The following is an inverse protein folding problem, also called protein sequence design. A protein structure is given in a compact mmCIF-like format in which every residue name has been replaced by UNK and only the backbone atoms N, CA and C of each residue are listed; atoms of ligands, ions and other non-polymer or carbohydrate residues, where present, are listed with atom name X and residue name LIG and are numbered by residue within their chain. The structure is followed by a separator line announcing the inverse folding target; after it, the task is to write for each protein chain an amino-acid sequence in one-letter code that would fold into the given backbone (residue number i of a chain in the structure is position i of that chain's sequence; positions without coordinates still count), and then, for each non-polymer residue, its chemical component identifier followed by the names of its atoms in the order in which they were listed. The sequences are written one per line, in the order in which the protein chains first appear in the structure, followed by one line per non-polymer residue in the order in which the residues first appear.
data_IF_957328916406
#
_entry.id   IF_957328916406
#
_cell.length_a   1.000
_cell.length_b   1.000
_cell.length_c   1.000
_cell.angle_alpha   90.00
_cell.angle_beta   90.00
_cell.angle_gamma   90.00
#
_symmetry.space_group_name_H-M   'P 1'
#
loop_
_entity.id
_entity.type
_entity.pdbx_description
1 polymer ?
#
# COMPACT_ATOMS: atom_id res chain seq x y z
N UNK A 1 15.87 -6.60 17.04
CA UNK A 1 16.71 -5.69 16.69
C UNK A 1 15.96 -5.42 15.52
N UNK A 2 15.68 -3.86 15.40
CA UNK A 2 14.63 -3.25 14.25
C UNK A 2 15.99 -2.76 13.20
N UNK A 3 16.09 -3.13 12.19
CA UNK A 3 17.17 -3.27 10.85
C UNK A 3 16.09 -2.42 10.00
N UNK A 4 15.03 -2.30 9.51
CA UNK A 4 14.42 -1.93 7.73
C UNK A 4 14.54 -0.19 8.33
N UNK A 5 15.18 0.45 7.04
CA UNK A 5 14.69 1.48 6.77
C UNK A 5 13.96 1.69 5.27
N UNK A 6 12.62 1.47 4.84
CA UNK A 6 11.94 1.32 3.53
C UNK A 6 11.66 2.77 3.42
N UNK A 7 11.72 2.86 2.31
CA UNK A 7 11.43 3.94 1.05
C UNK A 7 10.08 4.03 0.71
N UNK A 8 9.45 3.07 0.05
CA UNK A 8 8.33 2.65 0.15
C UNK A 8 7.76 1.11 0.49
N UNK A 9 6.58 1.10 0.98
CA UNK A 9 5.90 -0.26 1.78
C UNK A 9 4.44 0.09 1.38
N UNK A 10 3.95 -0.75 0.52
CA UNK A 10 3.07 -1.24 0.28
C UNK A 10 2.32 -2.42 1.05
N UNK A 11 1.33 -2.04 1.93
CA UNK A 11 0.35 -3.55 2.20
C UNK A 11 -1.25 -3.73 1.51
N UNK A 12 -1.20 -4.91 0.90
CA UNK A 12 -2.88 -5.17 0.17
C UNK A 12 -3.41 -5.88 1.62
N UNK A 13 -4.00 -4.96 1.89
CA UNK A 13 -5.02 -5.52 3.13
C UNK A 13 -6.22 -6.64 3.27
N UNK A 14 -6.24 -5.96 1.95
CA UNK A 14 -7.58 -7.07 1.48
C UNK A 14 -7.82 -7.13 -0.20
N UNK A 15 -8.08 -8.07 -1.10
CA UNK A 15 -8.76 -8.19 -2.07
C UNK A 15 -9.92 -8.07 -2.53
N UNK A 16 -10.87 -8.00 -1.49
CA UNK A 16 -12.37 -7.51 -1.12
C UNK A 16 -12.64 -6.42 -1.75
N UNK A 17 -13.67 -6.11 -2.71
CA UNK A 17 -13.59 -4.62 -3.41
C UNK A 17 -15.43 -4.86 -3.42
N UNK A 18 -15.79 -4.09 -3.49
CA UNK A 18 -17.47 -3.88 -3.88
C UNK A 18 -17.67 -3.25 -5.08
N UNK A 19 -16.94 -2.86 -5.62
CA UNK A 19 -16.93 -2.26 -7.29
C UNK A 19 -16.02 -3.38 -8.21
N UNK A 20 -16.64 -3.45 -9.80
CA UNK A 20 -16.13 -3.78 -11.00
C UNK A 20 -15.34 -3.03 -11.85
N UNK A 21 -14.34 -2.35 -11.37
CA UNK A 21 -13.96 -1.03 -12.50
C UNK A 21 -13.71 -1.76 -13.84
N UNK A 22 -14.27 -1.53 -14.74
CA UNK A 22 -13.42 -1.54 -16.18
C UNK A 22 -11.94 -1.89 -16.24
N UNK A 23 -11.06 -0.62 -15.71
CA UNK A 23 -9.76 -0.43 -15.49
C UNK A 23 -9.12 -0.95 -14.36
N UNK A 24 -9.85 -2.22 -13.76
CA UNK A 24 -9.00 -2.68 -12.72
C UNK A 24 -7.82 -3.24 -12.83
N UNK A 25 -6.79 -2.87 -12.54
CA UNK A 25 -5.59 -3.62 -12.68
C UNK A 25 -5.16 -4.59 -11.85
N UNK A 26 -6.43 -4.94 -10.79
CA UNK A 26 -5.91 -5.79 -9.73
C UNK A 26 -6.71 -7.20 -10.80
N UNK A 27 -7.92 -7.06 -11.30
CA UNK A 27 -8.53 -7.89 -11.99
C UNK A 27 -9.87 -8.34 -11.27
N UNK A 28 -10.77 -9.31 -11.16
CA UNK A 28 -11.77 -9.71 -10.38
C UNK A 28 -11.35 -9.83 -8.90
N UNK A 29 -12.19 -9.33 -7.76
CA UNK A 29 -12.04 -8.99 -6.21
C UNK A 29 -12.21 -10.76 -6.11
N UNK A 30 -11.51 -10.95 -4.87
CA UNK A 30 -11.38 -11.94 -4.35
C UNK A 30 -11.42 -11.98 -2.64
N UNK A 31 -12.21 -13.16 -2.24
CA UNK A 31 -12.65 -13.01 -0.58
C UNK A 31 -11.33 -13.43 0.33
N UNK A 32 -10.16 -12.31 0.05
CA UNK A 32 -9.18 -13.07 0.66
C UNK A 32 -8.88 -11.11 1.50
N UNK A 33 -9.11 -11.24 3.05
CA UNK A 33 -8.40 -10.48 3.41
C UNK A 33 -6.96 -10.98 4.05
N UNK A 34 -5.92 -10.03 4.25
CA UNK A 34 -4.37 -10.55 4.96
C UNK A 34 -4.39 -11.09 6.70
N UNK A 35 -3.82 -12.09 7.04
CA UNK A 35 -3.88 -12.27 7.54
C UNK A 35 -3.04 -11.54 8.85
N UNK A 36 -3.46 -10.94 10.00
CA UNK A 36 -2.97 -9.91 10.44
C UNK A 36 -1.56 -10.52 10.86
N UNK A 37 -1.02 -11.90 11.08
CA UNK A 37 0.53 -11.89 11.44
C UNK A 37 1.54 -11.90 10.37
N UNK A 38 1.04 -11.84 9.07
CA UNK A 38 2.03 -11.30 8.25
C UNK A 38 2.71 -9.52 8.09
N UNK A 39 1.34 -9.01 8.67
CA UNK A 39 1.54 -7.36 9.36
C UNK A 39 2.93 -7.90 10.03
N UNK A 40 2.23 -8.17 10.85
CA UNK A 40 3.09 -8.23 12.25
C UNK A 40 4.74 -8.19 12.02
N UNK A 41 4.41 -9.70 11.11
CA UNK A 41 5.74 -10.05 10.58
C UNK A 41 6.68 -9.49 9.67
N UNK A 42 6.30 -8.48 9.00
CA UNK A 42 6.86 -7.58 8.43
C UNK A 42 7.44 -6.54 9.33
N UNK A 43 6.61 -6.04 9.78
CA UNK A 43 6.91 -4.56 10.71
C UNK A 43 7.62 -4.65 11.92
N UNK A 44 7.69 -6.36 12.53
CA UNK A 44 8.81 -6.15 13.64
C UNK A 44 10.10 -5.52 13.15
N UNK A 45 10.04 -5.91 11.99
CA UNK A 45 11.99 -5.54 11.31
C UNK A 45 12.24 -3.85 10.76
N UNK A 46 10.97 -2.94 10.60
CA UNK A 46 11.38 -1.97 10.37
C UNK A 46 11.54 -0.78 11.36
N UNK A 47 12.08 -0.08 11.26
CA UNK A 47 12.51 1.54 11.79
C UNK A 47 12.39 2.52 11.52
N UNK A 48 11.95 2.61 9.82
CA UNK A 48 11.23 3.58 9.54
C UNK A 48 11.03 3.09 8.02
N UNK A 49 9.78 4.31 7.62
CA UNK A 49 8.91 4.18 6.32
C UNK A 49 8.95 5.35 5.94
N UNK A 50 9.66 5.56 4.86
CA UNK A 50 9.50 7.11 4.39
C UNK A 50 8.04 7.30 3.78
N UNK A 51 7.48 6.21 2.86
CA UNK A 51 5.83 6.37 2.05
C UNK A 51 5.15 4.50 2.42
N UNK A 52 4.10 4.82 3.28
CA UNK A 52 3.56 3.52 3.71
C UNK A 52 2.18 3.72 2.79
N UNK A 53 2.22 3.08 1.66
CA UNK A 53 0.51 2.72 1.33
C UNK A 53 -0.28 1.47 2.02
N UNK A 54 -1.72 1.69 1.72
CA UNK A 54 -2.19 0.62 2.83
C UNK A 54 -3.21 0.60 1.67
N UNK A 55 -3.39 -0.40 1.00
CA UNK A 55 -4.15 -0.91 -0.62
C UNK A 55 -4.86 -1.97 -0.50
N UNK A 56 -5.76 -2.29 -1.45
CA UNK A 56 -6.01 -3.55 -1.51
C UNK A 56 -7.26 -3.91 -2.75
N UNK A 57 -8.26 -4.33 -2.64
CA UNK A 57 -9.43 -4.00 -3.44
C UNK A 57 -9.77 -3.18 -3.57
N UNK A 58 -10.80 -2.88 -2.26
CA UNK A 58 -11.07 -1.54 -1.31
C UNK A 58 -10.42 -1.43 -0.19
N UNK A 59 -9.73 -0.71 0.77
CA UNK A 59 -9.25 -0.84 1.76
C UNK A 59 -10.33 -0.55 3.00
N UNK A 60 -11.33 0.42 2.69
CA UNK A 60 -12.43 0.41 3.47
C UNK A 60 -13.12 -0.21 4.08
N UNK A 61 -13.08 -1.96 3.60
CA UNK A 61 -13.82 -3.37 3.80
C UNK A 61 -12.55 -3.68 4.65
N UNK A 62 -11.82 -3.51 5.22
CA UNK A 62 -11.12 -4.29 5.86
C UNK A 62 -10.09 -3.30 7.24
N UNK A 63 -11.01 -1.90 7.63
CA UNK A 63 -10.78 -1.39 8.40
C UNK A 63 -10.00 -2.18 9.89
N UNK A 64 -10.44 -3.39 10.52
CA UNK A 64 -9.21 -4.26 11.53
C UNK A 64 -7.98 -4.19 10.53
N UNK A 65 -8.09 -4.76 9.42
CA UNK A 65 -6.52 -4.64 9.53
C UNK A 65 -5.72 -3.67 9.25
N UNK A 66 -5.98 -1.71 8.82
CA UNK A 66 -5.94 -1.01 9.37
C UNK A 66 -5.43 -0.58 10.62
N UNK A 67 -6.30 -0.70 11.73
CA UNK A 67 -5.97 -0.59 13.57
C UNK A 67 -5.25 -1.44 13.77
N UNK A 68 -4.73 -2.41 12.99
CA UNK A 68 -3.68 -3.45 13.20
C UNK A 68 -2.26 -3.10 13.32
N UNK A 69 -2.33 -2.35 11.93
CA UNK A 69 -1.37 -1.88 11.60
C UNK A 69 -0.70 -0.79 12.34
N UNK A 70 -1.70 0.35 12.40
CA UNK A 70 -1.52 1.35 13.50
C UNK A 70 -0.76 0.81 15.17
N UNK A 71 -1.37 -0.32 15.55
CA UNK A 71 -0.82 -0.78 16.62
C UNK A 71 0.27 -1.58 16.17
N UNK A 72 0.36 -1.59 15.52
CA UNK A 72 2.41 -2.48 15.15
C UNK A 72 2.93 -1.25 14.99
N UNK A 73 2.81 -0.26 14.22
CA UNK A 73 3.76 0.71 14.30
C UNK A 73 4.31 1.78 15.54
N UNK A 74 3.12 1.74 15.76
CA UNK A 74 2.83 2.16 17.69
C UNK A 74 3.67 1.60 18.80
N UNK A 75 3.65 -0.05 18.64
CA UNK A 75 4.10 -0.63 19.25
C UNK A 75 5.35 -1.34 19.25
N UNK A 76 5.55 -0.95 17.83
CA UNK A 76 7.30 -0.95 17.05
C UNK A 76 7.96 0.05 17.26
N UNK A 77 7.41 1.19 17.75
CA UNK A 77 8.10 2.51 17.38
C UNK A 77 8.64 2.81 15.99
N UNK A 78 7.44 3.03 15.40
CA UNK A 78 7.98 2.67 13.69
C UNK A 78 7.82 4.16 12.82
N UNK A 79 9.09 5.08 13.04
CA UNK A 79 8.79 6.39 12.09
C UNK A 79 7.99 6.43 10.94
N UNK A 80 6.97 6.83 10.28
CA UNK A 80 6.00 6.99 9.25
C UNK A 80 6.13 8.09 9.02
N UNK A 81 7.00 8.70 7.50
CA UNK A 81 7.00 9.92 6.94
C UNK A 81 5.47 10.27 6.83
N UNK A 82 4.85 9.17 5.95
CA UNK A 82 3.38 9.38 5.11
C UNK A 82 2.71 8.33 5.22
N UNK A 83 1.36 8.51 5.64
CA UNK A 83 0.76 7.19 5.45
C UNK A 83 -0.09 7.59 3.75
N UNK A 84 -0.70 6.38 3.04
CA UNK A 84 -1.14 6.90 1.89
C UNK A 84 -2.08 5.61 1.82
N UNK A 85 -3.80 6.26 1.37
CA UNK A 85 -5.01 5.24 1.19
C UNK A 85 -5.36 5.79 0.15
N UNK A 86 -5.90 4.84 -0.63
CA UNK A 86 -6.75 5.11 -1.92
C UNK A 86 -8.25 5.07 -1.78
N UNK A 87 -8.89 5.38 -1.88
CA UNK A 87 -10.68 4.21 -1.77
C UNK A 87 -11.32 4.35 -2.76
N UNK A 88 -12.42 3.87 -3.31
CA UNK A 88 -13.50 3.62 -4.74
C UNK A 88 -14.33 4.87 -4.05
N UNK A 89 -14.39 5.39 -2.98
CA UNK A 89 -15.54 6.79 -2.94
C UNK A 89 -17.21 6.32 -2.74
N UNK A 90 -17.21 4.73 -2.66
CA UNK A 90 -18.38 4.20 -1.97
C UNK A 90 -18.81 4.18 -0.54
N UNK A 91 -19.98 3.60 -0.08
CA UNK A 91 -20.36 3.96 1.33
C UNK A 91 -20.04 3.63 2.19
N UNK A 92 -18.90 2.51 2.35
CA UNK A 92 -18.04 1.84 2.89
C UNK A 92 -16.83 2.87 3.61
N UNK A 93 -16.19 4.06 2.46
CA UNK A 93 -15.83 4.97 2.91
C UNK A 93 -15.78 6.26 3.61
N UNK A 94 -17.30 5.80 3.65
CA UNK A 94 -18.07 7.05 4.56
C UNK A 94 -18.43 6.32 5.82
N UNK A 95 -17.99 5.27 6.44
CA UNK A 95 -18.82 4.61 7.62
C UNK A 95 -17.39 4.91 8.97
N UNK A 96 -18.24 5.00 9.70
CA UNK A 96 -17.26 5.75 11.14
C UNK A 96 -16.21 4.75 11.98
N UNK A 97 -16.50 4.02 11.06
CA UNK A 97 -14.64 3.48 11.31
C UNK A 97 -13.91 2.90 10.88
N UNK A 98 -13.93 3.47 9.08
CA UNK A 98 -13.12 3.56 8.67
C UNK A 98 -12.72 5.10 9.00
N UNK A 99 -13.59 5.94 9.03
CA UNK A 99 -12.98 7.52 9.25
C UNK A 99 -12.05 7.76 10.67
N UNK A 100 -12.37 7.12 11.43
CA UNK A 100 -11.64 7.06 12.99
C UNK A 100 -10.26 6.13 12.49
N UNK A 101 -10.38 5.05 11.63
CA UNK A 101 -8.91 4.33 11.78
C UNK A 101 -7.99 5.54 10.95
N UNK A 102 -8.45 6.42 9.98
CA UNK A 102 -7.66 7.01 9.07
C UNK A 102 -7.43 8.41 9.84
N UNK A 103 -8.73 8.75 10.50
CA UNK A 103 -7.95 9.90 11.87
C UNK A 103 -7.11 9.83 12.91
N UNK A 104 -6.48 8.44 13.29
CA UNK A 104 -6.42 7.90 14.33
C UNK A 104 -4.46 7.77 13.21
N UNK A 105 -3.95 7.50 11.92
CA UNK A 105 -3.40 7.01 11.68
C UNK A 105 -2.81 8.52 11.09
N UNK A 106 -3.63 9.56 10.50
CA UNK A 106 -3.13 10.76 10.18
C UNK A 106 -2.45 11.61 11.94
N UNK A 107 -3.09 11.50 12.70
CA UNK A 107 -2.42 11.88 14.10
C UNK A 107 -1.41 11.56 14.19
N UNK A 108 -1.23 9.74 14.46
CA UNK A 108 0.49 9.35 14.48
C UNK A 108 1.44 9.72 13.44
N UNK A 109 0.85 10.12 12.59
CA UNK A 109 1.64 10.40 10.83
C UNK A 109 2.34 12.01 11.84
N UNK A 110 1.36 12.66 11.85
CA UNK A 110 1.85 14.47 12.71
C UNK A 110 2.37 14.45 14.00
N UNK A 111 2.49 13.30 14.62
CA UNK A 111 3.69 13.32 16.21
C UNK A 111 4.79 12.67 15.93
N UNK A 112 4.97 11.96 14.56
CA UNK A 112 6.14 11.21 14.35
C UNK A 112 7.12 12.61 13.71
N UNK A 113 6.15 12.85 12.47
CA UNK A 113 6.85 14.02 11.19
C UNK A 113 6.24 15.12 11.63
N UNK A 114 6.62 16.32 11.47
CA UNK A 114 6.12 17.42 11.50
C UNK A 114 6.02 17.67 10.15
N UNK A 115 5.16 17.18 9.35
CA UNK A 115 4.18 17.97 8.46
C UNK A 115 4.61 18.47 7.32
N UNK A 116 5.33 17.20 6.52
CA UNK A 116 6.05 17.94 5.11
C UNK A 116 5.52 16.97 3.80
N UNK A 117 4.74 16.34 4.15
CA UNK A 117 3.72 15.63 3.01
C UNK A 117 2.63 16.93 2.89
N UNK A 118 3.09 17.09 1.38
CA UNK A 118 2.27 17.83 0.34
C UNK A 118 1.13 17.32 -0.61
N UNK A 119 0.70 15.94 0.08
CA UNK A 119 -0.24 15.19 -0.46
C UNK A 119 -1.42 14.83 0.60
N UNK A 120 -2.84 14.38 0.67
CA UNK A 120 -3.49 14.06 1.40
C UNK A 120 -3.43 12.66 1.39
N UNK A 121 -2.83 12.32 2.75
CA UNK A 121 -2.96 10.82 3.40
C UNK A 121 -4.42 9.79 2.76
N UNK A 122 -5.53 10.20 2.81
CA UNK A 122 -6.79 9.76 1.91
C UNK A 122 -7.32 9.96 0.87
N UNK A 123 -6.74 9.62 -0.34
CA UNK A 123 -7.35 10.04 -1.41
C UNK A 123 -8.57 9.42 -1.85
N UNK A 124 -9.70 10.11 -2.55
CA UNK A 124 -10.66 9.29 -2.92
C UNK A 124 -10.41 9.44 -4.96
N UNK A 125 -10.56 7.84 -5.39
CA UNK A 125 -10.30 8.01 -6.64
C UNK A 125 -11.48 8.88 -7.52
N UNK A 126 -11.44 9.53 -8.36
CA UNK A 126 -12.50 10.42 -9.31
C UNK A 126 -12.35 10.47 -10.42
N UNK A 127 -13.19 9.57 -11.13
CA UNK A 127 -12.92 9.18 -12.98
C UNK A 127 -14.01 8.99 -13.59
N UNK A 128 -14.25 8.56 -14.65
CA UNK A 128 -15.24 8.02 -15.73
C UNK A 128 -16.07 6.50 -15.04
N UNK A 129 -15.15 5.88 -14.48
CA UNK A 129 -15.22 4.24 -13.66
C UNK A 129 -16.39 4.00 -12.81
N UNK A 130 -15.94 5.40 -12.19
CA UNK A 130 -16.74 5.49 -10.49
C UNK A 130 -18.22 5.47 -10.73
N UNK A 131 -19.06 5.87 -9.86
CA UNK A 131 -21.03 6.67 -9.53
C UNK A 131 -20.30 7.65 -8.99
N UNK A 132 -20.55 8.61 -10.11
CA UNK A 132 -20.92 10.48 -9.51
C UNK A 132 -21.80 10.69 -8.34
N UNK A 133 -23.39 9.90 -8.18
CA UNK A 133 -23.93 10.17 -6.96
C UNK A 133 -23.14 9.40 -5.35
N UNK A 134 -22.49 8.41 -5.59
CA UNK A 134 -21.63 8.41 -4.13
C UNK A 134 -20.51 8.86 -4.13
N UNK A 135 -19.73 9.06 -5.61
CA UNK A 135 -18.90 10.09 -5.03
C UNK A 135 -18.93 11.84 -4.49
N UNK A 136 -20.16 12.25 -4.96
CA UNK A 136 -20.40 13.10 -4.03
C UNK A 136 -21.22 13.81 -2.91
N UNK A 137 -21.72 11.92 -2.61
CA UNK A 137 -21.86 11.73 -1.09
C UNK A 137 -20.82 12.04 -0.03
N UNK A 138 -19.73 10.77 -0.97
CA UNK A 138 -18.83 10.27 -0.23
C UNK A 138 -17.58 12.07 0.34
N UNK A 139 -17.42 12.78 -1.14
CA UNK A 139 -17.31 14.20 -1.14
C UNK A 139 -17.59 15.13 0.10
N UNK A 140 -18.70 14.97 0.31
CA UNK A 140 -19.70 15.48 1.69
C UNK A 140 -18.76 15.49 2.29
N UNK A 141 -19.09 14.12 2.98
CA UNK A 141 -18.46 13.23 4.09
C UNK A 141 -17.46 14.06 4.78
N UNK A 142 -16.25 13.62 3.83
CA UNK A 142 -14.82 13.51 4.17
C UNK A 142 -14.09 14.92 3.76
N UNK A 143 -14.54 15.72 3.14
CA UNK A 143 -14.02 17.63 2.88
C UNK A 143 -13.54 17.89 3.97
N UNK A 144 -14.23 18.34 5.09
CA UNK A 144 -14.15 18.44 6.88
C UNK A 144 -12.68 17.60 7.12
N UNK A 145 -12.23 16.49 6.72
CA UNK A 145 -10.93 16.14 7.43
C UNK A 145 -9.37 16.44 6.57
N UNK A 146 -8.71 17.09 6.98
CA UNK A 146 -7.49 17.84 6.40
C UNK A 146 -7.07 16.60 5.98
N UNK A 147 -6.64 15.77 6.11
CA UNK A 147 -6.51 14.41 5.48
C UNK A 147 -6.78 14.26 3.69
N UNK A 148 -7.92 14.56 3.97
CA UNK A 148 -8.89 13.74 2.36
C UNK A 148 -8.47 14.58 1.46
N UNK A 149 -7.96 13.90 0.32
CA UNK A 149 -8.26 14.62 -1.46
C UNK A 149 -8.90 13.57 -2.06
N UNK A 150 -8.99 14.47 -3.19
CA UNK A 150 -9.40 13.84 -4.35
C UNK A 150 -8.67 13.39 -5.36
N UNK A 151 -8.37 12.20 -6.05
CA UNK A 151 -7.29 12.07 -7.01
C UNK A 151 -8.06 11.39 -8.29
N UNK A 152 -7.57 12.25 -9.73
CA UNK A 152 -7.91 11.35 -10.83
C UNK A 152 -8.81 12.88 -11.47
N UNK A 153 -8.17 14.53 -11.12
CA UNK A 153 -9.14 15.32 -11.66
C UNK A 153 -7.92 15.85 -12.78
N UNK A 154 -6.93 14.84 -13.14
CA UNK A 154 -5.64 14.63 -14.04
C UNK A 154 -6.57 14.34 -15.42
N UNK A 155 -6.61 15.09 -16.38
CA UNK A 155 -7.38 14.44 -18.05
C UNK A 155 -6.96 12.86 -18.51
N UNK A 156 -5.66 12.34 -17.62
CA UNK A 156 -5.31 11.50 -18.50
C UNK A 156 -5.12 10.89 -17.20
N UNK A 157 -5.93 9.47 -17.08
CA UNK A 157 -5.72 8.60 -16.26
C UNK A 157 -4.69 7.42 -16.87
N UNK A 158 -3.54 7.52 -15.53
CA UNK A 158 -2.10 6.56 -16.02
C UNK A 158 -2.46 5.17 -15.77
N UNK A 159 -2.73 4.49 -16.77
CA UNK A 159 -3.05 3.06 -16.69
C UNK A 159 -2.03 2.19 -17.36
N UNK A 160 -2.52 0.63 -16.56
CA UNK A 160 -1.39 -0.27 -16.71
C UNK A 160 -2.23 -1.45 -17.41
N UNK A 161 -1.79 -1.93 -18.10
CA UNK A 161 -2.43 -3.09 -18.72
C UNK A 161 -2.02 -4.42 -18.33
N UNK A 162 -2.64 -4.59 -17.29
CA UNK A 162 -3.57 -5.26 -16.11
C UNK A 162 -4.65 -5.59 -15.62
N UNK A 163 -4.80 -7.02 -15.47
CA UNK A 163 -6.50 -7.23 -14.58
C UNK A 163 -7.31 -6.80 -15.73
N UNK A 164 -8.72 -6.46 -15.56
CA UNK A 164 -9.31 -5.75 -16.34
C UNK A 164 -8.86 -5.28 -17.41
N UNK A 165 -7.92 -4.53 -16.98
CA UNK A 165 -7.50 -3.12 -18.30
C UNK A 165 -6.71 -3.49 -19.00
N UNK A 166 -7.25 -3.27 -20.55
CA UNK A 166 -6.79 -3.72 -21.92
C UNK A 166 -6.12 -2.49 -22.52
N UNK A 167 -6.41 -0.75 -22.01
CA UNK A 167 -5.77 -0.12 -21.91
C UNK A 167 -4.26 -0.04 -21.20
N UNK A 168 -3.39 1.18 -21.69
CA UNK A 168 -2.43 1.70 -20.90
C UNK A 168 -0.74 0.96 -21.08
N UNK A 169 -0.14 1.17 -20.44
CA UNK A 169 1.45 0.85 -20.65
C UNK A 169 1.74 -0.48 -20.39
N UNK A 170 3.14 -1.05 -20.46
CA UNK A 170 3.18 -2.37 -19.98
C UNK A 170 2.88 -2.48 -18.58
N UNK A 171 3.30 -3.41 -17.22
CA UNK A 171 4.10 -3.10 -16.11
C UNK A 171 5.31 -3.77 -15.58
N UNK A 172 6.37 -3.41 -15.76
CA UNK A 172 7.39 -4.32 -15.42
C UNK A 172 7.46 -4.73 -14.37
N UNK A 173 8.58 -5.67 -13.93
CA UNK A 173 9.00 -6.25 -12.79
C UNK A 173 10.26 -5.24 -12.19
N UNK A 174 10.10 -4.94 -11.31
CA UNK A 174 11.26 -4.02 -10.99
C UNK A 174 11.71 -5.29 -9.92
N UNK A 175 13.14 -4.59 -9.26
CA UNK A 175 13.86 -5.32 -8.27
C UNK A 175 14.23 -4.77 -6.69
N UNK A 176 14.16 -5.54 -5.82
CA UNK A 176 14.47 -5.03 -4.49
C UNK A 176 15.78 -5.62 -4.03
N UNK A 177 16.11 -4.82 -3.30
CA UNK A 177 17.34 -5.42 -2.81
C UNK A 177 17.74 -4.25 -1.23
N UNK A 178 18.52 -5.20 -0.59
CA UNK A 178 18.77 -4.82 0.82
C UNK A 178 20.62 -3.36 0.23
N UNK A 179 20.44 -2.54 1.40
CA UNK A 179 21.80 -1.53 0.97
C UNK A 179 22.60 -1.89 2.32
N UNK A 180 23.89 -1.83 2.51
CA UNK A 180 24.62 -1.73 3.80
C UNK A 180 24.48 -0.90 5.16
N UNK A 181 23.46 -0.26 4.56
CA UNK A 181 22.89 0.95 5.60
C UNK A 181 21.36 0.03 6.42
N UNK A 182 20.74 -1.32 5.98
CA UNK A 182 20.09 -1.45 5.51
C UNK A 182 18.65 -0.76 5.22
N UNK A 183 19.16 0.03 4.36
CA UNK A 183 17.63 0.68 3.28
C UNK A 183 17.17 -0.58 2.33
N UNK A 184 16.15 -0.64 2.16
CA UNK A 184 15.66 -1.44 1.11
C UNK A 184 15.15 -0.79 0.04
N UNK A 185 16.13 -0.49 -0.98
CA UNK A 185 15.74 0.08 -2.53
C UNK A 185 14.71 -0.99 -3.36
N UNK A 186 13.77 0.44 -3.65
CA UNK A 186 12.82 -0.41 -4.47
C UNK A 186 11.30 -0.21 -4.03
N UNK A 187 10.70 -1.10 -4.33
CA UNK A 187 9.00 -0.94 -3.81
C UNK A 187 8.80 -2.15 -2.98
N UNK A 188 8.62 -2.17 -1.60
CA UNK A 188 8.29 -3.41 -1.20
C UNK A 188 7.00 -3.74 -0.63
N UNK A 189 6.55 -4.77 -1.52
CA UNK A 189 4.78 -5.14 -1.88
C UNK A 189 4.85 -6.11 -0.71
N UNK A 190 3.59 -6.14 0.39
CA UNK A 190 2.88 -7.42 0.86
C UNK A 190 1.67 -7.84 0.82
N UNK A 191 1.16 -8.76 -0.32
CA UNK A 191 0.33 -8.97 -0.76
C UNK A 191 -0.77 -9.85 0.49
N UNK A 192 -1.77 -9.92 -0.03
CA UNK A 192 -2.93 -10.30 1.09
C UNK A 192 -2.65 -11.80 1.37
N UNK A 193 -2.04 -12.64 0.39
CA UNK A 193 -1.57 -13.89 0.73
C UNK A 193 -0.47 -13.95 1.23
N UNK A 194 0.43 -13.07 1.87
CA UNK A 194 1.52 -12.79 2.63
C UNK A 194 2.67 -13.02 1.96
N UNK A 195 2.81 -12.81 0.89
CA UNK A 195 3.93 -12.81 -0.37
C UNK A 195 4.13 -11.47 -0.23
N UNK A 196 5.82 -11.76 -0.34
CA UNK A 196 6.97 -10.30 -1.18
C UNK A 196 6.38 -10.37 -2.31
N UNK A 197 6.58 -9.08 -2.93
CA UNK A 197 6.80 -8.31 -4.25
C UNK A 197 7.56 -7.24 -4.35
N UNK A 198 8.04 -7.28 -5.58
CA UNK A 198 8.69 -5.78 -5.52
C UNK A 198 8.03 -4.44 -7.04
N UNK A 199 6.54 -5.30 -7.43
CA UNK A 199 5.98 -4.40 -7.90
C UNK A 199 4.18 -4.23 -7.12
N UNK A 200 3.78 -3.20 -6.53
CA UNK A 200 2.32 -3.18 -6.06
C UNK A 200 1.62 -3.31 -7.30
N UNK A 201 1.81 -3.04 -8.52
CA UNK A 201 0.41 -2.46 -9.48
C UNK A 201 0.07 -4.20 -10.40
N UNK A 202 1.04 -4.96 -9.68
CA UNK A 202 0.35 -6.45 -10.77
C UNK A 202 -0.58 -6.64 -10.13
N UNK A 203 -1.68 -7.33 -11.30
CA UNK A 203 -2.73 -8.09 -10.95
C UNK A 203 -2.58 -9.49 -10.54
N UNK A 204 -3.75 -9.86 -9.45
CA UNK A 204 -3.68 -11.10 -8.82
C UNK A 204 -3.47 -12.19 -9.30
N UNK A 205 -3.26 -12.10 -10.49
CA UNK A 205 -2.54 -13.54 -11.05
C UNK A 205 -1.18 -13.26 -11.35
N UNK A 206 -0.52 -12.22 -11.58
CA UNK A 206 0.83 -12.16 -12.01
C UNK A 206 1.50 -11.84 -10.73
N UNK A 207 1.10 -11.26 -9.50
CA UNK A 207 1.09 -11.38 -8.15
C UNK A 207 1.75 -12.72 -7.74
N UNK A 208 0.82 -13.90 -8.16
CA UNK A 208 1.51 -15.58 -8.00
C UNK A 208 2.32 -15.80 -8.61
N UNK A 209 2.66 -14.96 -9.92
CA UNK A 209 3.99 -15.69 -10.73
C UNK A 209 5.38 -14.94 -10.36
N UNK A 210 4.96 -13.60 -9.68
CA UNK A 210 6.15 -12.93 -9.11
C UNK A 210 6.57 -12.83 -7.64
N UNK A 211 5.84 -13.82 -7.02
CA UNK A 211 6.67 -13.75 -5.61
C UNK A 211 7.81 -13.85 -5.22
N UNK A 212 8.56 -13.01 -4.75
CA UNK A 212 10.16 -13.16 -4.03
C UNK A 212 10.15 -14.00 -2.92
N UNK A 213 9.24 -13.81 -1.95
CA UNK A 213 9.03 -14.64 -0.85
C UNK A 213 7.63 -14.64 -0.33
N UNK A 214 7.75 -15.62 0.79
CA UNK A 214 6.90 -15.18 1.87
C UNK A 214 7.34 -14.31 2.83
N UNK A 215 6.74 -13.75 3.77
CA UNK A 215 7.06 -12.10 4.22
C UNK A 215 7.01 -13.00 5.65
N UNK A 216 7.66 -13.91 6.01
CA UNK A 216 7.92 -14.51 6.98
C UNK A 216 9.58 -14.42 6.94
N UNK A 217 10.30 -15.16 5.45
CA UNK A 217 11.54 -15.40 5.23
C UNK A 217 12.23 -13.39 4.60
N UNK A 218 11.40 -12.60 4.48
CA UNK A 218 11.94 -11.34 4.36
C UNK A 218 13.40 -11.06 4.33
N UNK A 219 13.49 -10.51 6.11
CA UNK A 219 14.98 -10.93 6.28
C UNK A 219 16.20 -11.60 5.84
N UNK A 220 15.82 -12.74 5.49
CA UNK A 220 16.71 -13.98 4.74
C UNK A 220 16.90 -13.53 3.18
N UNK A 221 15.86 -13.37 2.92
CA UNK A 221 15.99 -12.63 1.10
C UNK A 221 16.67 -11.66 0.63
N UNK A 222 16.40 -10.28 1.53
CA UNK A 222 17.14 -9.38 1.67
C UNK A 222 18.58 -9.35 1.39
N UNK A 223 18.63 -9.77 2.97
CA UNK A 223 20.44 -10.28 3.04
C UNK A 223 21.05 -11.41 1.88
N UNK A 224 20.45 -11.97 1.46
CA UNK A 224 20.65 -12.86 -0.10
C UNK A 224 21.24 -11.56 -1.10
N UNK A 225 19.93 -10.74 -1.28
CA UNK A 225 20.68 -9.91 -2.01
C UNK A 225 21.60 -8.95 -2.34
N UNK A 226 21.99 -8.62 -0.61
CA UNK A 226 23.14 -7.60 -0.38
C UNK A 226 24.25 -8.18 -0.98
N UNK A 227 24.54 -9.78 -0.49
CA UNK A 227 25.36 -10.77 -0.75
C UNK A 227 25.89 -10.52 -2.22
N UNK A 228 24.46 -10.61 -2.73
CA UNK A 228 25.03 -11.52 -4.29
C UNK A 228 25.44 -9.79 -4.82
N UNK A 229 25.09 -8.31 -4.44
CA UNK A 229 25.69 -7.53 -5.08
C UNK A 229 27.51 -7.30 -4.43
N UNK A 230 27.33 -7.38 -3.13
CA UNK A 230 28.59 -7.23 -2.92
C UNK A 230 29.59 -7.67 -3.90
N UNK A 231 29.71 -9.13 -3.92
CA UNK A 231 30.28 -10.23 -4.95
C UNK A 231 29.97 -9.30 -6.72
N UNK A 232 29.52 -9.48 -6.90
CA UNK A 232 29.17 -8.38 -8.19
C UNK A 232 30.20 -7.42 -7.97
N UNK A 233 30.19 -6.58 -7.13
CA UNK A 233 30.86 -5.31 -7.39
C UNK A 233 32.83 -5.54 -6.87
N UNK A 234 33.14 -7.33 -6.25
CA UNK A 234 34.30 -7.58 -6.15
C UNK A 234 35.06 -7.92 -7.52
N UNK A 235 34.51 -8.14 -8.94
CA UNK A 235 34.38 -8.24 -9.90
C UNK A 235 34.28 -7.33 -11.19
N UNK A 236 33.72 -5.77 -11.05
CA UNK A 236 34.08 -4.99 -11.58
C UNK A 236 35.31 -4.02 -11.31
#
# INVERSE_FOLDING_TARGET
MKELYIKNLCIEITRRCNMRCAHCMRGDAEAVDIPLRHITNLLRHVRYIHHFNITGGEPSLNVRAIRHILERVRAYDITVNDFYIVTNGSAASRSEEFIEACTALYKYQQEKEQGSGSGHMLEMSDDRFHDPAEHAATLAALSPYPFFGVRGQAKHVFLFREGRCTEGFPNPIHEIYLTEENYVYGDLYLNAEGMILSNGDLSYARQRQHTLCPCGKLMQYLRMTLKKRQNERLYE
#
